data_IF_254793852194
#
_entry.id   IF_254793852194
#
_cell.length_a   1.000
_cell.length_b   1.000
_cell.length_c   1.000
_cell.angle_alpha   90.00
_cell.angle_beta   90.00
_cell.angle_gamma   90.00
#
_symmetry.space_group_name_H-M   'P 1'
#
loop_
_entity.id
_entity.type
_entity.pdbx_description
1 polymer ?
#
# COMPACT_ATOMS: atom_id res chain seq x y z
N UNK A 1 -11.71 -32.39 8.61
CA UNK A 1 -10.88 -31.73 9.07
C UNK A 1 -9.82 -31.41 9.51
N UNK A 2 -8.51 -31.11 8.61
CA UNK A 2 -7.28 -31.28 9.18
C UNK A 2 -6.38 -30.10 9.96
N UNK A 3 -6.21 -30.76 11.00
CA UNK A 3 -6.03 -29.76 12.37
C UNK A 3 -4.82 -28.50 11.88
N UNK A 4 -5.25 -27.82 11.31
CA UNK A 4 -4.06 -26.65 11.09
C UNK A 4 -3.33 -26.37 12.56
N UNK A 5 -2.13 -26.75 12.26
CA UNK A 5 -0.68 -26.73 13.10
C UNK A 5 -0.45 -24.72 12.84
N UNK A 6 -1.07 -24.19 13.84
CA UNK A 6 -0.94 -22.77 13.24
C UNK A 6 1.16 -22.59 13.45
N UNK A 7 0.48 -22.73 11.81
CA UNK A 7 1.63 -22.48 11.23
C UNK A 7 2.48 -20.97 11.84
N UNK A 8 3.65 -20.22 12.07
CA UNK A 8 3.61 -18.78 11.63
C UNK A 8 3.87 -18.33 10.50
N UNK A 9 2.79 -17.00 11.31
CA UNK A 9 3.01 -16.05 9.75
C UNK A 9 3.96 -15.71 9.67
N UNK A 10 4.68 -15.03 8.46
CA UNK A 10 5.46 -14.37 7.92
C UNK A 10 6.31 -13.25 9.10
N UNK A 11 5.14 -12.65 9.61
CA UNK A 11 5.14 -11.40 10.42
C UNK A 11 5.63 -12.03 11.56
N UNK A 12 5.44 -13.11 12.14
CA UNK A 12 6.32 -13.55 13.70
C UNK A 12 7.74 -14.23 13.10
N UNK A 13 7.13 -14.90 12.10
CA UNK A 13 8.81 -15.53 11.85
C UNK A 13 10.39 -14.31 11.55
N UNK A 14 9.72 -12.86 11.34
CA UNK A 14 10.15 -12.29 10.75
C UNK A 14 10.44 -11.72 12.33
N UNK A 15 9.42 -11.19 13.18
CA UNK A 15 9.84 -10.69 14.79
C UNK A 15 10.88 -11.73 15.50
N UNK A 16 10.48 -13.01 15.15
CA UNK A 16 11.32 -13.83 15.52
C UNK A 16 13.03 -13.68 15.02
N UNK A 17 13.30 -13.20 14.03
CA UNK A 17 14.46 -13.18 13.45
C UNK A 17 15.34 -11.64 14.11
N UNK A 18 14.01 -10.77 14.62
CA UNK A 18 14.25 -9.13 14.96
C UNK A 18 14.47 -9.35 16.86
N UNK A 19 14.32 -10.37 17.41
CA UNK A 19 14.13 -10.94 18.79
C UNK A 19 12.73 -9.72 18.96
N UNK A 20 11.77 -9.53 18.86
CA UNK A 20 11.00 -8.50 19.16
C UNK A 20 9.76 -9.44 19.37
N UNK A 21 9.45 -10.63 19.25
CA UNK A 21 8.04 -11.36 19.75
C UNK A 21 8.16 -11.72 21.63
N UNK A 22 7.36 -11.42 22.20
CA UNK A 22 6.55 -12.00 23.32
C UNK A 22 6.96 -13.27 23.67
N UNK A 23 7.31 -13.99 24.93
CA UNK A 23 7.93 -14.91 25.44
C UNK A 23 7.08 -16.06 24.72
N UNK A 24 5.89 -16.26 25.25
CA UNK A 24 4.82 -17.03 24.70
C UNK A 24 4.66 -17.42 23.45
N UNK A 25 4.93 -16.09 22.45
CA UNK A 25 4.60 -16.35 21.17
C UNK A 25 6.35 -17.10 20.55
N UNK A 26 7.12 -16.03 21.10
CA UNK A 26 8.71 -16.78 20.43
C UNK A 26 8.58 -18.52 20.99
N UNK A 27 8.12 -18.81 22.01
CA UNK A 27 8.38 -20.36 22.64
C UNK A 27 7.48 -21.25 21.00
N UNK A 28 6.51 -21.31 20.41
CA UNK A 28 5.68 -21.72 19.64
C UNK A 28 6.21 -21.64 18.49
N UNK A 29 6.77 -20.76 18.22
CA UNK A 29 7.66 -20.46 16.68
C UNK A 29 8.80 -21.24 16.91
N UNK A 30 9.76 -21.11 18.35
CA UNK A 30 10.74 -22.51 18.22
C UNK A 30 10.08 -23.88 18.27
N UNK A 31 9.12 -24.25 18.70
CA UNK A 31 8.57 -25.55 18.62
C UNK A 31 8.28 -26.06 17.39
N UNK A 32 7.55 -24.92 16.36
CA UNK A 32 7.45 -24.90 14.96
C UNK A 32 8.81 -24.95 14.54
N UNK A 33 9.91 -24.46 14.20
CA UNK A 33 10.82 -24.28 14.15
C UNK A 33 11.87 -25.82 14.20
N UNK A 34 11.61 -26.40 15.39
CA UNK A 34 12.14 -27.87 15.75
C UNK A 34 11.45 -28.85 14.80
N UNK A 35 9.81 -28.57 14.62
CA UNK A 35 9.00 -29.68 14.19
C UNK A 35 9.22 -29.46 12.56
N UNK A 36 9.80 -28.38 11.83
CA UNK A 36 10.09 -28.18 10.38
C UNK A 36 11.73 -27.64 10.19
N UNK A 37 12.77 -28.87 10.12
CA UNK A 37 14.15 -28.43 10.20
C UNK A 37 14.60 -27.74 8.68
N UNK A 38 13.57 -27.90 8.17
CA UNK A 38 14.43 -26.91 6.31
C UNK A 38 14.26 -25.52 6.02
N UNK A 39 12.98 -25.18 6.88
CA UNK A 39 12.71 -24.57 6.87
C UNK A 39 12.93 -23.37 8.13
N UNK A 40 13.51 -24.40 9.04
CA UNK A 40 14.43 -23.33 10.33
C UNK A 40 15.82 -22.94 9.69
N UNK A 41 16.60 -24.21 8.87
CA UNK A 41 17.80 -23.51 8.13
C UNK A 41 17.92 -22.07 7.09
N UNK A 42 16.46 -22.14 6.68
CA UNK A 42 16.06 -21.03 5.94
C UNK A 42 16.20 -19.49 6.87
N UNK A 43 15.48 -19.43 7.98
CA UNK A 43 15.34 -18.29 9.07
C UNK A 43 16.84 -17.93 9.97
N UNK A 44 17.54 -19.65 10.13
CA UNK A 44 18.80 -19.36 10.66
C UNK A 44 20.03 -18.39 9.32
N UNK A 45 19.46 -19.02 8.75
CA UNK A 45 20.55 -18.28 7.31
C UNK A 45 20.09 -16.59 7.30
N UNK A 46 18.59 -16.57 7.06
CA UNK A 46 18.46 -15.05 7.26
C UNK A 46 18.93 -14.14 8.52
N UNK A 47 18.92 -14.63 9.74
CA UNK A 47 19.37 -14.30 10.80
C UNK A 47 21.10 -13.63 10.65
N UNK A 48 21.39 -15.29 10.31
CA UNK A 48 22.95 -14.19 10.08
C UNK A 48 23.65 -13.22 9.35
N UNK A 49 22.51 -13.48 8.40
CA UNK A 49 23.01 -12.12 7.48
C UNK A 49 22.13 -10.49 8.11
N UNK A 50 21.54 -11.09 8.54
CA UNK A 50 20.94 -9.62 9.51
C UNK A 50 22.13 -9.54 10.77
N UNK A 51 22.53 -10.02 11.44
CA UNK A 51 23.55 -9.86 12.39
C UNK A 51 24.51 -9.43 12.02
N UNK A 52 24.77 -9.92 11.07
CA UNK A 52 26.30 -9.47 9.82
C UNK A 52 25.81 -7.72 9.83
N UNK A 53 25.10 -7.45 9.24
CA UNK A 53 24.36 -6.33 8.80
C UNK A 53 24.43 -5.01 10.02
N UNK A 54 24.29 -6.10 11.26
CA UNK A 54 24.15 -4.82 12.47
C UNK A 54 25.93 -4.98 13.04
N UNK A 55 26.80 -6.11 12.65
CA UNK A 55 27.69 -5.83 13.28
C UNK A 55 28.66 -4.75 12.28
N UNK A 56 28.15 -4.59 10.74
CA UNK A 56 28.79 -3.68 10.09
C UNK A 56 28.39 -2.06 10.03
N UNK A 57 27.39 -2.37 10.46
CA UNK A 57 26.03 -0.65 10.17
C UNK A 57 26.57 -0.32 12.46
N UNK A 58 26.95 -1.48 12.89
CA UNK A 58 25.88 -0.69 14.36
C UNK A 58 24.66 -0.77 14.29
N UNK A 59 24.27 -0.67 16.17
CA UNK A 59 23.04 -0.29 16.32
C UNK A 59 22.81 1.13 15.95
N UNK A 60 21.75 1.54 14.60
CA UNK A 60 21.26 2.81 14.38
C UNK A 60 20.35 3.51 15.51
N UNK A 61 20.29 2.95 17.02
CA UNK A 61 19.37 3.51 17.61
C UNK A 61 19.95 4.84 18.52
N UNK A 62 20.96 4.93 18.67
CA UNK A 62 21.58 5.93 18.92
C UNK A 62 22.26 7.10 18.22
N UNK A 63 21.69 7.62 16.71
CA UNK A 63 21.99 8.11 16.19
C UNK A 63 21.14 8.70 15.94
N UNK A 64 20.63 10.74 16.62
CA UNK A 64 19.78 11.64 16.23
C UNK A 64 19.92 11.23 14.69
N UNK A 65 18.08 11.39 14.36
CA UNK A 65 17.74 11.43 12.80
C UNK A 65 18.29 13.00 12.14
N UNK A 66 18.94 13.41 11.38
CA UNK A 66 19.61 15.08 10.94
C UNK A 66 18.65 15.48 10.55
N UNK A 67 18.37 16.67 10.76
CA UNK A 67 17.47 17.74 11.47
C UNK A 67 16.17 18.40 10.13
N UNK A 68 17.22 17.76 8.70
CA UNK A 68 15.87 17.87 7.60
C UNK A 68 15.57 16.39 7.46
N UNK A 69 15.30 15.39 8.32
CA UNK A 69 14.48 14.45 8.29
C UNK A 69 13.68 14.62 9.68
N UNK A 70 13.68 15.30 10.25
CA UNK A 70 12.80 15.45 11.64
C UNK A 70 11.12 15.77 10.77
N UNK A 71 10.99 16.20 10.13
CA UNK A 71 9.47 16.85 9.78
C UNK A 71 8.86 15.25 9.05
N UNK A 72 9.70 13.87 9.29
CA UNK A 72 9.17 13.10 9.02
C UNK A 72 8.33 11.98 10.25
N UNK A 73 9.59 12.43 11.32
CA UNK A 73 8.40 12.05 12.75
C UNK A 73 7.21 13.11 13.03
N UNK A 74 7.03 14.06 12.15
CA UNK A 74 5.70 14.76 12.60
C UNK A 74 4.72 14.13 12.15
N UNK A 75 3.94 13.52 13.05
CA UNK A 75 2.81 13.14 12.88
C UNK A 75 1.71 13.79 12.20
N UNK A 76 1.39 12.95 10.84
CA UNK A 76 0.50 13.20 9.81
C UNK A 76 -0.66 13.76 10.03
N UNK A 77 -0.53 15.84 10.04
CA UNK A 77 -1.90 15.89 11.09
C UNK A 77 -3.20 15.43 10.67
N UNK A 78 -3.82 15.58 11.87
CA UNK A 78 -5.04 14.75 11.71
C UNK A 78 -5.93 15.67 10.83
N UNK A 79 -5.50 16.82 10.50
CA UNK A 79 -6.26 18.00 9.38
C UNK A 79 -5.77 17.77 7.86
N UNK A 80 -4.81 17.36 7.64
CA UNK A 80 -4.02 16.62 6.34
C UNK A 80 -4.79 15.39 6.26
N UNK A 81 -5.22 14.77 6.90
CA UNK A 81 -5.90 13.57 6.91
C UNK A 81 -7.21 13.79 6.20
N UNK A 82 -8.01 14.46 6.76
CA UNK A 82 -9.57 15.04 6.31
C UNK A 82 -8.98 15.91 5.31
N UNK A 83 -8.41 16.74 4.73
CA UNK A 83 -8.41 17.35 3.49
C UNK A 83 -8.19 16.63 2.32
N UNK A 84 -7.22 14.95 2.41
CA UNK A 84 -7.09 13.61 1.97
C UNK A 84 -8.63 13.60 1.46
N UNK A 85 -9.11 13.23 2.57
CA UNK A 85 -10.50 12.78 2.49
C UNK A 85 -11.46 13.38 1.92
N UNK A 86 -11.60 14.80 1.60
CA UNK A 86 -12.51 15.43 1.49
C UNK A 86 -12.20 15.75 0.00
N UNK A 87 -11.09 15.76 -0.54
CA UNK A 87 -10.54 15.84 -1.78
C UNK A 87 -11.14 14.31 -2.69
N UNK A 88 -11.26 13.39 -2.11
CA UNK A 88 -11.64 12.18 -2.78
C UNK A 88 -13.28 12.46 -3.07
N UNK A 89 -14.09 13.24 -2.14
CA UNK A 89 -15.33 13.13 -2.76
C UNK A 89 -15.46 14.24 -3.48
N UNK A 90 -15.10 15.25 -3.80
CA UNK A 90 -15.42 16.26 -3.62
C UNK A 90 -14.47 16.30 -5.35
N UNK A 91 -13.74 15.96 -6.06
CA UNK A 91 -13.20 15.15 -7.46
C UNK A 91 -14.46 14.69 -7.89
N UNK A 92 -14.92 13.55 -7.80
CA UNK A 92 -16.05 12.89 -8.43
C UNK A 92 -16.94 13.73 -8.68
N UNK A 93 -17.55 14.12 -7.33
CA UNK A 93 -19.16 15.25 -7.26
C UNK A 93 -18.46 16.42 -8.05
N UNK A 94 -17.75 16.71 -8.11
CA UNK A 94 -17.40 18.17 -9.51
C UNK A 94 -17.72 17.70 -10.76
N UNK A 95 -17.00 16.79 -11.05
CA UNK A 95 -17.03 15.83 -12.46
C UNK A 95 -18.12 15.11 -12.85
N UNK A 96 -18.70 14.91 -11.91
CA UNK A 96 -20.18 14.38 -11.80
C UNK A 96 -21.08 15.55 -12.42
N UNK A 97 -20.88 16.93 -11.25
CA UNK A 97 -22.05 17.98 -11.90
C UNK A 97 -21.90 18.80 -13.02
N UNK A 98 -20.68 18.65 -13.11
CA UNK A 98 -20.24 19.10 -14.83
C UNK A 98 -20.50 18.36 -15.85
N UNK A 99 -20.36 17.20 -15.86
CA UNK A 99 -21.08 16.04 -16.63
C UNK A 99 -22.44 16.09 -17.02
N UNK A 100 -22.87 16.15 -16.33
CA UNK A 100 -24.54 16.22 -15.64
C UNK A 100 -24.72 17.74 -16.50
N UNK A 101 -24.06 18.77 -16.31
CA UNK A 101 -24.84 20.29 -16.96
C UNK A 101 -24.56 20.68 -18.49
N UNK A 102 -23.18 19.91 -18.86
CA UNK A 102 -23.21 19.51 -20.31
C UNK A 102 -24.36 18.88 -21.03
N UNK A 103 -24.74 17.48 -20.20
CA UNK A 103 -25.56 16.41 -20.69
C UNK A 103 -26.77 17.49 -21.24
N UNK A 104 -27.33 17.92 -20.35
CA UNK A 104 -28.78 19.31 -20.35
C UNK A 104 -28.60 20.61 -21.38
N UNK A 105 -27.00 20.50 -21.72
CA UNK A 105 -26.54 21.70 -22.62
C UNK A 105 -27.13 20.99 -24.53
N UNK A 106 -26.82 19.62 -24.47
CA UNK A 106 -27.18 19.33 -26.16
C UNK A 106 -26.26 19.29 -26.78
N UNK A 107 -24.52 19.17 -26.38
CA UNK A 107 -23.67 19.08 -27.00
C UNK A 107 -23.63 17.74 -27.97
N UNK A 108 -24.57 16.91 -27.97
CA UNK A 108 -24.40 15.70 -28.49
C UNK A 108 -25.38 15.55 -29.39
N UNK A 109 -26.04 16.59 -30.11
CA UNK A 109 -26.17 16.51 -31.57
C UNK A 109 -25.92 17.45 -32.85
N UNK A 110 -24.82 16.63 -33.56
CA UNK A 110 -24.65 16.94 -34.98
C UNK A 110 -23.86 16.02 -35.76
N UNK A 111 -24.07 14.70 -35.89
CA UNK A 111 -23.86 13.79 -36.73
C UNK A 111 -24.69 14.46 -38.28
N UNK A 112 -26.08 15.12 -38.12
CA UNK A 112 -26.72 15.20 -39.22
C UNK A 112 -26.62 16.32 -39.88
N UNK A 113 -25.55 17.16 -39.70
CA UNK A 113 -25.64 18.52 -40.78
C UNK A 113 -24.36 18.27 -41.68
N UNK A 114 -23.42 17.26 -41.27
CA UNK A 114 -22.38 16.78 -42.31
C UNK A 114 -23.26 15.81 -43.61
N UNK A 115 -24.71 15.07 -42.97
CA UNK A 115 -24.72 14.06 -43.80
C UNK A 115 -26.24 14.62 -44.79
N UNK A 116 -26.90 15.81 -44.31
CA UNK A 116 -27.58 16.64 -44.90
C UNK A 116 -27.09 17.33 -45.96
N UNK A 117 -26.08 17.81 -45.74
CA UNK A 117 -24.75 18.71 -46.71
C UNK A 117 -24.52 17.75 -47.85
N UNK A 118 -24.63 16.28 -47.85
CA UNK A 118 -23.98 15.44 -48.47
C UNK A 118 -25.12 15.30 -49.44
N UNK A 119 -26.19 14.92 -48.49
CA UNK A 119 -27.42 14.13 -49.55
C UNK A 119 -28.20 15.29 -50.30
N UNK A 120 -27.94 16.93 -50.08
CA UNK A 120 -28.68 17.47 -50.99
C UNK A 120 -28.71 17.43 -52.66
N UNK A 121 -29.57 16.77 -53.24
CA UNK A 121 -29.03 16.75 -54.75
C UNK A 121 -28.93 17.77 -55.84
N UNK A 122 -27.79 17.94 -56.15
CA UNK A 122 -27.44 18.90 -57.26
C UNK A 122 -28.71 19.14 -58.39
N UNK A 123 -29.15 19.97 -57.96
CA UNK A 123 -30.64 19.89 -58.90
C UNK A 123 -29.36 21.33 -60.11
N UNK A 124 -29.30 20.96 -61.12
CA UNK A 124 -28.94 21.76 -62.27
C UNK A 124 -29.94 21.81 -62.93
#
# INVERSE_FOLDING_TARGET
>A
MKDREPHPTEAEIQAWIDDRLAPEARQRVDDWLAAHPEEAEAVLRMQRADRRLREYFGTLEDDPLPEHWQWLLEPSSRSRRWRKRAAFVLLPLTGFLLGWMLRGHGLGQRPDALENALLAPAAF
#
